data_IF_204377270628
#
_entry.id   IF_204377270628
#
_cell.length_a   1.000
_cell.length_b   1.000
_cell.length_c   1.000
_cell.angle_alpha   90.00
_cell.angle_beta   90.00
_cell.angle_gamma   90.00
#
_symmetry.space_group_name_H-M   'P 1'
#
loop_
_entity.id
_entity.type
_entity.pdbx_description
1 polymer ?
#
# COMPACT_ATOMS: atom_id res chain seq x y z
N UNK A 1 -20.54 -4.23 0.17
CA UNK A 1 -18.80 -3.82 0.33
C UNK A 1 -18.16 -4.62 0.51
N UNK A 2 -17.25 -5.36 0.22
CA UNK A 2 -16.08 -6.29 0.40
C UNK A 2 -14.81 -5.32 0.38
N UNK A 3 -13.98 -5.29 1.38
CA UNK A 3 -12.66 -4.65 1.29
C UNK A 3 -11.74 -5.90 1.88
N UNK A 4 -10.52 -5.95 1.18
CA UNK A 4 -9.60 -7.05 1.55
C UNK A 4 -8.18 -5.77 1.38
N UNK A 5 -7.94 -5.78 2.63
CA UNK A 5 -6.63 -5.04 2.87
C UNK A 5 -5.56 -6.23 3.10
N UNK A 6 -4.33 -5.93 2.19
CA UNK A 6 -2.83 -6.78 2.39
C UNK A 6 -2.03 -5.69 2.85
N UNK A 7 -1.51 -6.01 3.99
CA UNK A 7 -0.08 -5.22 4.45
C UNK A 7 0.85 -6.10 3.58
N UNK A 8 1.83 -5.26 2.71
CA UNK A 8 2.99 -6.36 2.46
C UNK A 8 4.22 -5.89 3.50
N UNK A 9 4.47 -7.70 3.73
CA UNK A 9 5.07 -8.05 4.78
C UNK A 9 6.70 -7.89 4.02
N UNK A 10 7.79 -8.05 4.95
CA UNK A 10 8.99 -8.09 4.50
C UNK A 10 9.48 -9.06 5.89
N UNK A 11 10.29 -10.57 5.01
CA UNK A 11 10.38 -11.17 6.46
C UNK A 11 12.08 -11.43 6.58
N UNK A 12 12.60 -11.25 5.37
CA UNK A 12 14.35 -11.18 5.75
C UNK A 12 14.80 -9.94 5.42
N UNK A 13 14.03 -8.77 5.06
CA UNK A 13 14.73 -7.34 4.17
C UNK A 13 15.04 -5.83 5.42
N UNK A 14 16.09 -6.15 6.16
CA UNK A 14 16.30 -4.99 7.20
C UNK A 14 16.58 -3.85 6.53
N UNK A 15 15.69 -2.93 7.58
CA UNK A 15 15.48 -2.98 8.53
C UNK A 15 13.59 -3.18 8.65
N UNK A 16 13.02 -3.75 7.49
CA UNK A 16 11.69 -4.12 7.62
C UNK A 16 11.27 -5.37 7.92
N UNK A 17 12.02 -6.32 8.16
CA UNK A 17 11.77 -7.40 8.15
C UNK A 17 10.81 -7.88 9.35
N UNK A 18 10.15 -6.91 10.27
CA UNK A 18 9.34 -6.91 11.69
C UNK A 18 8.84 -6.29 11.97
N UNK A 19 8.58 -5.17 10.73
CA UNK A 19 7.10 -4.18 10.77
C UNK A 19 5.93 -4.51 10.73
N UNK A 20 5.88 -5.46 9.76
CA UNK A 20 4.21 -6.22 10.17
C UNK A 20 4.05 -6.66 11.20
N UNK A 21 5.04 -7.51 12.16
CA UNK A 21 4.32 -7.80 13.52
C UNK A 21 4.18 -6.44 14.44
N UNK A 22 4.45 -5.32 14.11
CA UNK A 22 3.91 -3.95 14.96
C UNK A 22 2.83 -4.41 14.02
N UNK A 23 2.11 -3.91 12.94
CA UNK A 23 1.17 -3.87 12.43
C UNK A 23 -0.20 -5.20 12.96
N UNK A 24 0.25 -6.41 13.05
CA UNK A 24 -0.51 -7.17 13.75
C UNK A 24 -0.60 -7.03 15.10
N UNK A 25 -0.07 -5.98 15.82
CA UNK A 25 0.02 -6.02 17.44
C UNK A 25 -1.53 -4.46 17.40
N UNK A 26 -0.77 -3.88 16.69
CA UNK A 26 -1.33 -2.33 16.95
C UNK A 26 -2.62 -2.48 16.40
N UNK A 27 -2.83 -1.98 14.67
CA UNK A 27 -4.02 -1.35 13.92
C UNK A 27 -4.61 -2.42 13.45
N UNK A 28 -3.97 -3.28 13.12
CA UNK A 28 -5.23 -4.27 12.37
C UNK A 28 -6.07 -5.19 13.09
N UNK A 29 -5.80 -5.54 14.43
CA UNK A 29 -6.88 -6.00 15.35
C UNK A 29 -8.27 -4.87 15.25
N UNK A 30 -7.60 -3.89 15.40
CA UNK A 30 -9.01 -2.77 15.41
C UNK A 30 -9.58 -2.85 13.81
N UNK A 31 -8.68 -2.83 12.93
CA UNK A 31 -9.37 -2.46 11.71
C UNK A 31 -10.74 -3.86 11.34
N UNK A 32 -9.82 -5.03 11.73
CA UNK A 32 -11.07 -6.29 11.65
C UNK A 32 -12.26 -6.38 12.25
N UNK A 33 -11.95 -5.68 13.85
CA UNK A 33 -13.33 -5.54 14.41
C UNK A 33 -14.39 -4.49 14.20
N UNK A 34 -14.13 -3.18 12.72
CA UNK A 34 -15.28 -3.01 11.88
C UNK A 34 -15.53 -3.94 10.52
N UNK A 35 -14.69 -4.78 10.69
CA UNK A 35 -15.33 -6.15 9.76
C UNK A 35 -14.92 -6.25 8.32
N UNK A 36 -13.60 -5.16 8.73
CA UNK A 36 -12.55 -5.15 7.26
C UNK A 36 -11.56 -6.63 7.40
N UNK A 37 -11.28 -7.61 6.02
CA UNK A 37 -10.42 -8.41 6.14
C UNK A 37 -9.30 -7.92 5.69
N UNK A 38 -8.27 -8.35 6.89
CA UNK A 38 -6.98 -8.08 6.91
C UNK A 38 -6.36 -8.90 6.74
N UNK A 39 -4.90 -9.38 6.02
CA UNK A 39 -4.03 -10.26 5.59
C UNK A 39 -2.76 -9.40 5.31
N UNK A 40 -1.91 -10.07 6.18
CA UNK A 40 -0.62 -10.04 6.00
C UNK A 40 0.37 -10.78 5.07
N UNK A 41 1.16 -9.95 3.82
CA UNK A 41 1.51 -10.75 2.49
C UNK A 41 2.68 -11.04 2.08
N UNK A 42 3.33 -11.88 2.11
CA UNK A 42 4.39 -12.02 1.80
C UNK A 42 4.73 -12.51 0.76
N UNK A 43 6.38 -12.75 -0.11
CA UNK A 43 6.69 -13.09 -0.73
C UNK A 43 7.54 -14.77 -0.33
N UNK A 44 6.86 -15.71 -1.14
CA UNK A 44 7.99 -16.93 -0.77
C UNK A 44 7.98 -18.12 -1.88
N UNK A 45 9.37 -18.45 -2.87
CA UNK A 45 9.55 -18.94 -4.03
C UNK A 45 9.36 -20.33 -4.14
N UNK A 46 9.12 -20.84 -2.51
CA UNK A 46 9.29 -22.04 -2.19
C UNK A 46 8.04 -22.71 -2.25
N UNK A 47 6.86 -21.76 -2.08
CA UNK A 47 5.41 -22.79 -2.09
C UNK A 47 5.35 -23.32 -3.45
N UNK A 48 4.44 -24.16 -3.65
CA UNK A 48 4.00 -25.01 -4.82
C UNK A 48 3.44 -24.62 -5.41
N UNK A 49 1.90 -23.66 -4.94
CA UNK A 49 0.96 -22.82 -5.93
C UNK A 49 1.79 -21.76 -5.93
N UNK A 50 0.79 -20.67 -6.52
CA UNK A 50 1.35 -19.27 -6.70
C UNK A 50 0.57 -18.79 -5.71
N UNK A 51 -0.07 -19.14 -5.17
CA UNK A 51 -0.19 -18.66 -3.49
C UNK A 51 -0.68 -19.91 -2.19
N UNK A 52 -0.61 -19.55 -1.11
CA UNK A 52 -0.45 -20.52 0.47
C UNK A 52 -1.43 -19.21 0.77
N UNK A 53 -2.58 -19.57 1.27
CA UNK A 53 -3.65 -19.08 2.38
C UNK A 53 -3.20 -19.45 4.01
N UNK A 54 -2.57 -19.03 4.25
CA UNK A 54 -2.68 -19.37 6.05
C UNK A 54 -3.48 -18.87 6.98
N UNK A 55 -4.96 -18.17 6.55
CA UNK A 55 -5.87 -17.56 7.29
C UNK A 55 -5.14 -16.26 7.55
N UNK A 56 -4.60 -15.75 8.68
CA UNK A 56 -4.14 -14.11 8.39
C UNK A 56 -3.34 -13.65 7.89
N UNK A 57 -2.46 -15.05 7.23
CA UNK A 57 -1.19 -14.52 6.62
C UNK A 57 -1.41 -14.94 5.09
N UNK A 58 -1.18 -14.38 3.75
CA UNK A 58 -0.69 -15.10 2.72
C UNK A 58 0.50 -15.18 2.53
N UNK A 59 0.52 -16.21 1.63
CA UNK A 59 2.04 -15.77 0.58
C UNK A 59 2.12 -15.99 -0.75
N UNK A 60 2.65 -15.21 -1.74
CA UNK A 60 2.60 -15.15 -3.01
C UNK A 60 4.12 -16.12 -3.36
N UNK A 61 4.33 -17.03 -4.85
CA UNK A 61 5.12 -17.30 -5.28
C UNK A 61 5.93 -16.50 -5.85
N UNK A 62 6.86 -15.59 -5.07
CA UNK A 62 7.54 -14.27 -5.26
C UNK A 62 8.18 -14.34 -4.48
N UNK A 63 9.72 -13.22 -5.09
CA UNK A 63 10.78 -13.11 -4.51
C UNK A 63 10.77 -12.81 -2.85
N UNK A 64 11.70 -13.18 -1.90
CA UNK A 64 11.20 -12.01 -0.61
C UNK A 64 11.70 -10.93 -0.85
N UNK A 65 12.70 -10.87 -1.49
CA UNK A 65 12.74 -9.44 -1.56
C UNK A 65 12.44 -8.28 -2.49
N UNK A 66 12.95 -7.01 -2.77
CA UNK A 66 12.10 -6.35 -3.14
C UNK A 66 12.21 -6.50 -4.89
N UNK A 67 13.11 -7.16 -5.33
CA UNK A 67 12.93 -7.73 -6.21
C UNK A 67 11.29 -8.26 -7.09
N UNK A 68 10.67 -8.67 -5.97
CA UNK A 68 9.38 -9.33 -6.24
C UNK A 68 8.25 -8.60 -6.44
N UNK A 69 8.53 -7.20 -5.86
CA UNK A 69 7.34 -6.08 -5.39
C UNK A 69 6.46 -6.17 -6.05
N UNK A 70 6.54 -5.83 -7.41
CA UNK A 70 5.45 -6.06 -8.13
C UNK A 70 4.83 -7.29 -7.98
N UNK A 71 5.18 -8.55 -7.84
CA UNK A 71 4.48 -9.86 -7.92
C UNK A 71 3.53 -10.33 -6.88
N UNK A 72 4.76 -9.48 -5.50
CA UNK A 72 3.54 -9.65 -4.39
C UNK A 72 2.54 -8.50 -3.68
N UNK A 73 2.84 -7.58 -4.94
CA UNK A 73 1.78 -6.62 -4.32
C UNK A 73 0.62 -6.38 -5.20
N UNK A 74 0.70 -6.55 -6.70
CA UNK A 74 -0.21 -6.20 -7.68
C UNK A 74 -0.30 -7.48 -8.13
N UNK A 75 0.16 -8.31 -8.97
CA UNK A 75 -0.17 -9.03 -9.80
C UNK A 75 -0.40 -10.66 -9.08
N UNK A 76 0.15 -10.74 -7.92
CA UNK A 76 -0.15 -12.25 -7.94
C UNK A 76 -1.76 -12.23 -6.63
N UNK A 77 -1.87 -11.02 -5.81
CA UNK A 77 -2.73 -10.61 -5.07
C UNK A 77 -3.63 -10.52 -6.12
N UNK A 78 -3.95 -9.38 -7.26
CA UNK A 78 -5.03 -9.27 -7.97
C UNK A 78 -5.30 -10.59 -8.87
N UNK A 79 -4.61 -11.16 -9.25
CA UNK A 79 -5.16 -12.56 -9.47
C UNK A 79 -6.06 -13.62 -8.75
N UNK A 80 -5.14 -13.83 -7.37
CA UNK A 80 -5.99 -13.95 -6.37
C UNK A 80 -7.17 -13.61 -5.87
N UNK A 81 -7.31 -12.59 -5.83
CA UNK A 81 -8.79 -12.22 -5.75
C UNK A 81 -9.53 -12.16 -6.29
N UNK A 82 -9.38 -12.06 -7.87
CA UNK A 82 -10.37 -11.98 -8.65
C UNK A 82 -10.49 -13.57 -9.47
N UNK A 83 -9.60 -14.66 -8.87
CA UNK A 83 -10.04 -16.19 -9.40
C UNK A 83 -10.43 -16.79 -7.61
N UNK A 84 -10.51 -16.07 -6.82
CA UNK A 84 -10.77 -16.81 -5.50
C UNK A 84 -11.56 -15.97 -4.46
N UNK A 85 -11.88 -14.98 -4.58
CA UNK A 85 -13.04 -14.38 -3.45
C UNK A 85 -13.71 -13.64 -4.31
N UNK A 86 -14.64 -12.89 -3.60
CA UNK A 86 -15.60 -11.60 -4.30
C UNK A 86 -15.85 -10.48 -3.38
N UNK A 87 -14.31 -10.02 -2.73
CA UNK A 87 -14.15 -8.52 -2.47
C UNK A 87 -14.53 -7.70 -3.70
N UNK A 88 -15.26 -6.14 -3.54
CA UNK A 88 -14.95 -5.44 -4.54
C UNK A 88 -13.83 -4.66 -4.45
N UNK A 89 -13.38 -4.48 -3.33
CA UNK A 89 -12.07 -3.51 -3.53
C UNK A 89 -10.86 -4.04 -2.82
N UNK A 90 -9.75 -3.79 -3.59
CA UNK A 90 -8.61 -3.89 -2.69
C UNK A 90 -7.24 -3.05 -2.36
N UNK A 91 -7.23 -3.20 -0.88
CA UNK A 91 -6.35 -1.81 -0.34
C UNK A 91 -5.04 -2.43 0.25
N UNK A 92 -4.14 -2.23 -0.71
CA UNK A 92 -2.71 -2.23 -1.00
C UNK A 92 -1.85 -1.44 0.18
N UNK A 93 -1.31 -1.65 1.32
CA UNK A 93 -0.57 -1.18 2.27
C UNK A 93 0.83 -1.76 2.70
N UNK A 94 1.89 -0.77 3.00
CA UNK A 94 3.36 -0.93 3.11
C UNK A 94 3.49 -1.41 5.01
N UNK A 95 3.80 -2.10 5.45
CA UNK A 95 3.92 -2.61 6.45
C UNK A 95 4.77 -1.99 7.57
N UNK A 96 5.64 -0.97 6.90
CA UNK A 96 5.83 0.15 8.03
C UNK A 96 4.64 1.35 8.03
N UNK A 97 3.74 1.21 7.38
CA UNK A 97 2.50 2.20 8.01
C UNK A 97 1.27 1.73 8.89
N UNK A 98 1.43 3.14 9.65
CA UNK A 98 0.39 3.06 9.95
C UNK A 98 -1.31 3.38 9.82
N UNK A 99 -1.87 2.48 9.94
CA UNK A 99 -3.89 3.09 9.95
C UNK A 99 -4.36 3.85 11.03
N UNK A 100 -5.14 4.76 11.32
CA UNK A 100 -5.96 5.06 12.22
C UNK A 100 -7.46 4.53 12.18
N UNK A 101 -8.29 3.16 12.72
CA UNK A 101 -9.20 2.36 12.59
C UNK A 101 -10.44 3.28 11.65
N UNK A 102 -10.78 4.35 13.00
CA UNK A 102 -11.70 5.11 12.50
C UNK A 102 -12.02 6.14 11.74
N UNK A 103 -10.95 6.83 11.20
CA UNK A 103 -10.49 7.54 10.49
C UNK A 103 -10.13 6.71 8.85
N UNK A 104 -10.34 5.70 8.95
CA UNK A 104 -9.96 4.53 7.86
C UNK A 104 -11.26 4.61 7.38
N UNK A 105 -12.51 3.71 7.81
CA UNK A 105 -13.32 3.31 8.19
C UNK A 105 -14.58 4.70 7.18
N UNK A 106 -14.09 6.18 8.11
CA UNK A 106 -14.81 6.92 7.71
C UNK A 106 -14.74 7.46 6.25
N UNK A 107 -13.13 7.37 6.14
CA UNK A 107 -12.25 8.18 4.55
C UNK A 107 -13.32 6.85 3.79
N UNK A 108 -13.20 5.64 4.29
CA UNK A 108 -13.05 4.49 2.99
C UNK A 108 -14.75 4.43 3.06
N UNK A 109 -16.11 4.43 3.70
CA UNK A 109 -17.68 4.61 3.58
C UNK A 109 -17.42 5.84 2.67
N UNK A 110 -17.17 7.25 2.91
CA UNK A 110 -17.48 8.20 2.38
C UNK A 110 -17.17 8.22 1.29
N UNK A 111 -15.57 8.25 0.35
CA UNK A 111 -15.42 7.65 -1.06
C UNK A 111 -16.07 7.55 -1.25
N UNK A 112 -16.04 5.44 -0.96
CA UNK A 112 -17.18 4.86 -1.94
C UNK A 112 -18.34 5.17 -1.76
N UNK A 113 -18.98 5.84 -0.82
CA UNK A 113 -20.94 6.45 -0.93
C UNK A 113 -20.67 7.31 -2.28
N UNK A 114 -19.80 7.98 -2.20
CA UNK A 114 -19.71 9.77 -3.00
C UNK A 114 -19.55 9.39 -4.31
N UNK A 115 -18.04 8.69 -4.32
CA UNK A 115 -17.37 8.41 -5.63
C UNK A 115 -17.07 7.17 -6.37
N UNK A 116 -17.80 6.33 -5.50
CA UNK A 116 -17.18 4.75 -6.16
C UNK A 116 -15.67 4.45 -7.07
N UNK A 117 -14.42 5.29 -5.94
CA UNK A 117 -13.80 5.41 -6.96
C UNK A 117 -13.20 3.84 -7.49
N UNK A 118 -12.58 3.74 -8.85
CA UNK A 118 -11.65 2.98 -9.17
C UNK A 118 -10.34 3.16 -9.15
N UNK A 119 -9.85 3.60 -8.47
CA UNK A 119 -8.41 4.18 -7.90
C UNK A 119 -8.28 5.35 -7.06
N UNK A 120 -7.72 4.74 -5.43
CA UNK A 120 -7.82 6.12 -4.94
C UNK A 120 -6.32 5.81 -4.10
N UNK A 121 -5.67 6.89 -3.83
CA UNK A 121 -4.35 7.37 -2.83
C UNK A 121 -4.10 8.56 -2.96
N UNK A 122 -3.18 8.66 -2.40
CA UNK A 122 -2.42 9.59 -2.25
C UNK A 122 -1.77 10.14 -3.83
N UNK A 123 -1.80 11.17 -4.26
CA UNK A 123 -1.36 11.24 -5.59
C UNK A 123 -0.20 12.12 -5.68
N UNK A 124 0.94 10.96 -6.15
CA UNK A 124 2.26 11.60 -6.75
C UNK A 124 2.20 11.83 -8.39
N UNK A 125 2.68 13.22 -8.48
CA UNK A 125 3.19 13.67 -9.73
C UNK A 125 4.20 12.65 -9.98
N UNK A 126 4.53 12.02 -11.35
CA UNK A 126 5.46 11.29 -12.01
C UNK A 126 6.88 12.37 -12.27
N UNK A 127 6.44 13.58 -12.13
CA UNK A 127 7.93 14.76 -12.31
C UNK A 127 8.70 14.33 -11.48
N UNK A 128 7.46 14.41 -10.54
CA UNK A 128 8.14 14.30 -8.80
C UNK A 128 9.02 13.58 -7.92
N UNK A 129 9.62 12.72 -9.37
CA UNK A 129 10.39 11.30 -8.68
C UNK A 129 11.66 11.73 -7.14
N UNK A 130 10.80 11.47 -6.53
CA UNK A 130 11.84 11.72 -5.44
C UNK A 130 13.09 10.94 -5.82
N UNK A 131 14.54 11.35 -5.44
CA UNK A 131 15.66 10.86 -6.02
C UNK A 131 16.52 10.15 -5.07
N UNK A 132 15.81 9.37 -4.23
CA UNK A 132 15.81 8.42 -3.25
C UNK A 132 15.77 7.09 -4.04
N UNK A 133 14.88 6.88 -4.92
CA UNK A 133 14.85 5.83 -6.09
C UNK A 133 15.58 6.13 -7.14
N UNK A 134 16.17 5.11 -7.60
CA UNK A 134 17.15 5.02 -8.57
C UNK A 134 16.71 5.27 -9.90
N UNK A 135 15.75 5.78 -10.40
CA UNK A 135 15.32 6.38 -11.53
C UNK A 135 15.76 6.89 -12.35
N UNK A 136 16.59 6.37 -13.17
CA UNK A 136 17.63 6.78 -13.95
C UNK A 136 16.99 7.57 -14.62
N UNK A 137 17.76 9.05 -15.45
CA UNK A 137 17.20 9.95 -15.93
C UNK A 137 16.86 10.05 -17.36
N UNK A 138 16.68 9.03 -17.56
CA UNK A 138 16.50 8.23 -19.07
C UNK A 138 14.85 7.98 -19.32
N UNK A 139 14.27 7.69 -17.78
CA UNK A 139 12.44 7.16 -17.92
C UNK A 139 11.70 8.64 -17.65
N UNK A 140 12.46 9.26 -17.94
CA UNK A 140 11.95 10.74 -17.06
C UNK A 140 11.67 11.83 -18.69
N UNK A 141 12.68 11.75 -19.66
CA UNK A 141 12.76 12.89 -20.93
C UNK A 141 11.30 12.21 -21.78
N UNK A 142 10.39 11.43 -21.59
CA UNK A 142 9.61 11.43 -22.69
C UNK A 142 8.31 12.19 -21.83
N UNK A 143 7.77 12.78 -22.42
CA UNK A 143 6.95 13.89 -22.13
C UNK A 143 5.18 12.89 -22.37
N UNK A 144 5.27 11.91 -23.11
CA UNK A 144 4.44 10.61 -22.95
C UNK A 144 4.34 9.84 -21.49
N UNK A 145 5.23 9.86 -20.69
CA UNK A 145 5.39 9.39 -19.17
C UNK A 145 4.61 10.18 -18.28
N UNK A 146 4.44 11.61 -18.24
CA UNK A 146 3.37 12.25 -17.69
C UNK A 146 2.46 11.62 -17.01
N UNK A 147 2.57 10.89 -15.69
CA UNK A 147 1.13 10.40 -15.22
C UNK A 147 1.27 10.43 -13.35
N UNK A 148 -0.04 10.63 -13.40
CA UNK A 148 -0.23 10.27 -11.71
C UNK A 148 0.02 9.07 -11.03
N UNK A 149 0.20 9.00 -10.22
CA UNK A 149 -0.33 7.46 -9.44
C UNK A 149 -0.17 7.67 -7.45
N UNK A 150 -0.64 6.49 -7.40
CA UNK A 150 -1.09 6.56 -5.76
C UNK A 150 0.47 6.02 -5.33
N UNK A 151 0.68 7.08 -4.19
CA UNK A 151 2.07 6.74 -2.96
C UNK A 151 1.89 5.06 -3.04
N UNK A 152 2.88 4.23 -3.14
CA UNK A 152 3.09 2.55 -2.66
C UNK A 152 2.91 2.38 -1.18
N UNK A 153 2.79 3.52 -0.16
CA UNK A 153 2.32 3.62 1.46
C UNK A 153 1.27 2.91 1.04
N UNK A 154 0.35 3.02 0.26
CA UNK A 154 -1.64 3.05 0.67
C UNK A 154 -2.09 3.49 -0.79
N UNK A 155 -2.88 2.48 -1.27
CA UNK A 155 -3.89 2.81 -2.39
C UNK A 155 -5.07 1.90 -2.28
N UNK A 156 -5.82 1.80 -3.05
CA UNK A 156 -7.28 1.04 -3.31
C UNK A 156 -7.16 0.93 -4.42
N UNK A 157 -7.62 0.12 -4.66
CA UNK A 157 -8.10 -0.49 -6.36
C UNK A 157 -9.61 -1.18 -6.53
N UNK A 158 -10.71 -0.52 -7.53
CA UNK A 158 -11.53 -1.58 -7.31
C UNK A 158 -11.46 -2.63 -8.22
N UNK A 159 -12.61 -4.29 -8.44
CA UNK A 159 -12.56 -5.04 -8.79
C UNK A 159 -12.13 -4.96 -10.04
N UNK A 160 -13.51 -4.08 -10.71
CA UNK A 160 -13.65 -3.64 -12.13
C UNK A 160 -12.33 -3.67 -12.76
N UNK A 161 -11.42 -2.44 -12.07
CA UNK A 161 -9.95 -2.37 -12.79
C UNK A 161 -9.13 -3.43 -12.37
N UNK A 162 -8.98 -4.31 -11.11
CA UNK A 162 -8.37 -5.65 -11.45
C UNK A 162 -8.39 -6.19 -12.22
N UNK A 163 -9.31 -6.22 -13.05
CA UNK A 163 -10.33 -7.33 -13.79
C UNK A 163 -9.51 -6.82 -15.37
N UNK A 164 -9.40 -5.22 -15.10
CA UNK A 164 -9.13 -4.79 -16.91
C UNK A 164 -7.49 -4.62 -16.79
N UNK A 165 -6.77 -4.06 -15.75
CA UNK A 165 -5.42 -3.83 -15.65
C UNK A 165 -4.54 -5.41 -15.55
N UNK A 166 -4.81 -6.80 -15.16
CA UNK A 166 -4.12 -7.68 -14.62
C UNK A 166 -3.78 -7.82 -15.48
N UNK A 167 -4.54 -8.57 -17.40
CA UNK A 167 -3.79 -8.48 -18.46
C UNK A 167 -2.39 -7.57 -18.61
N UNK A 168 -1.97 -6.62 -18.82
CA UNK A 168 -0.93 -5.40 -18.64
C UNK A 168 -0.22 -5.73 -17.26
N UNK A 169 -0.53 -5.91 -16.22
CA UNK A 169 0.65 -6.16 -14.91
C UNK A 169 1.30 -7.37 -15.20
N UNK A 170 0.27 -8.71 -16.26
CA UNK A 170 1.66 -9.65 -15.75
C UNK A 170 2.33 -9.72 -17.46
N UNK A 171 2.46 -8.59 -17.96
CA UNK A 171 2.73 -8.82 -19.48
C UNK A 171 4.27 -7.59 -19.28
N UNK A 172 3.70 -7.00 -17.95
CA UNK A 172 4.88 -6.18 -17.29
C UNK A 172 5.86 -7.04 -17.16
N UNK A 173 7.44 -6.72 -17.86
CA UNK A 173 8.47 -7.02 -16.94
C UNK A 173 8.94 -6.31 -16.25
N UNK A 174 9.64 -7.09 -14.77
CA UNK A 174 9.84 -6.85 -13.49
C UNK A 174 11.26 -6.37 -13.37
N UNK A 175 11.37 -5.18 -14.25
CA UNK A 175 13.16 -4.50 -14.39
C UNK A 175 12.77 -3.50 -13.70
N UNK A 176 11.84 -2.81 -13.20
CA UNK A 176 11.46 -1.88 -11.96
C UNK A 176 11.38 -1.82 -10.67
N UNK A 177 12.85 -2.61 -10.44
CA UNK A 177 13.12 -3.68 -8.65
C UNK A 177 11.90 -3.06 -7.69
N UNK A 178 12.01 -1.26 -7.81
CA UNK A 178 11.64 -0.72 -6.57
C UNK A 178 10.49 0.93 -6.78
N UNK A 179 9.46 0.36 -8.02
CA UNK A 179 8.58 0.74 -8.09
C UNK A 179 7.13 0.33 -8.15
N UNK A 180 6.59 0.04 -7.96
CA UNK A 180 5.30 -0.77 -8.30
C UNK A 180 3.93 -0.03 -8.36
N UNK A 181 4.42 1.06 -7.78
CA UNK A 181 3.39 2.07 -7.46
C UNK A 181 3.32 3.11 -9.02
N UNK A 182 4.54 3.21 -9.15
CA UNK A 182 4.75 4.13 -10.24
C UNK A 182 4.25 3.17 -11.72
N UNK A 183 4.77 1.61 -11.87
CA UNK A 183 4.08 1.01 -12.90
C UNK A 183 2.42 1.12 -12.79
N UNK A 184 2.25 0.82 -11.66
CA UNK A 184 0.63 0.69 -11.78
C UNK A 184 0.46 2.07 -12.31
N UNK A 185 0.61 3.31 -11.93
CA UNK A 185 0.34 4.70 -12.63
C UNK A 185 -0.08 4.71 -13.99
N UNK A 186 1.17 3.83 -14.55
CA UNK A 186 1.33 4.08 -16.01
C UNK A 186 0.17 3.25 -16.65
N UNK A 187 0.37 1.91 -15.97
CA UNK A 187 -1.24 0.89 -16.49
C UNK A 187 -2.31 2.08 -16.11
N UNK A 188 -2.48 2.36 -15.58
CA UNK A 188 -3.86 2.70 -14.89
C UNK A 188 -3.77 4.05 -15.96
N UNK A 189 -3.36 4.88 -16.24
CA UNK A 189 -2.92 6.00 -17.51
C UNK A 189 -3.59 5.29 -18.87
N UNK A 190 -2.54 4.66 -18.74
CA UNK A 190 -2.80 3.38 -20.31
C UNK A 190 -4.42 2.75 -20.56
N UNK A 191 -4.90 2.65 -19.44
CA UNK A 191 -7.01 2.02 -19.41
C UNK A 191 -7.64 3.38 -18.89
N UNK A 192 -7.00 4.55 -19.41
CA UNK A 192 -7.71 5.91 -18.67
C UNK A 192 -8.19 5.41 -17.53
N UNK A 193 -7.69 4.98 -16.38
CA UNK A 193 -8.56 5.19 -15.25
C UNK A 193 -7.89 6.18 -14.24
N UNK A 194 -8.69 6.88 -13.63
CA UNK A 194 -8.90 7.96 -13.52
C UNK A 194 -7.94 8.21 -11.60
N UNK A 195 -7.12 8.49 -10.90
CA UNK A 195 -6.30 8.49 -9.77
C UNK A 195 -7.51 9.48 -9.04
N UNK A 196 -8.46 8.82 -7.90
CA UNK A 196 -8.82 10.18 -6.93
C UNK A 196 -7.89 10.01 -5.88
N UNK A 197 -7.64 11.45 -5.88
CA UNK A 197 -6.77 11.64 -4.97
C UNK A 197 -7.12 11.82 -3.49
N UNK A 198 -6.89 11.08 -2.39
CA UNK A 198 -6.73 10.90 -1.07
C UNK A 198 -6.04 11.51 -0.22
N UNK A 199 -6.23 12.71 0.04
CA UNK A 199 -5.19 13.49 0.57
C UNK A 199 -5.03 13.07 2.22
N UNK A 200 -5.98 12.30 2.84
CA UNK A 200 -6.34 12.23 3.98
C UNK A 200 -4.99 10.76 4.54
N UNK A 201 -4.70 10.33 3.29
CA UNK A 201 -3.38 9.47 3.34
C UNK A 201 -2.08 10.16 2.98
N UNK A 202 -1.59 10.22 4.02
CA UNK A 202 -0.69 11.29 4.12
C UNK A 202 0.44 11.00 4.25
N UNK A 203 1.91 11.13 3.60
CA UNK A 203 3.13 10.67 3.33
C UNK A 203 3.87 11.43 4.18
N UNK A 204 4.38 11.38 4.96
CA UNK A 204 5.42 11.95 6.17
C UNK A 204 6.36 11.13 6.01
N UNK A 205 7.62 11.82 5.79
CA UNK A 205 9.10 11.46 5.79
C UNK A 205 9.54 11.07 7.37
N UNK A 206 9.69 10.06 7.48
CA UNK A 206 10.41 9.51 8.98
C UNK A 206 11.51 10.30 9.10
N UNK A 207 12.34 10.58 8.23
CA UNK A 207 13.51 11.64 8.61
C UNK A 207 13.08 12.64 9.05
N UNK A 208 12.11 13.51 9.05
CA UNK A 208 11.81 14.74 9.44
C UNK A 208 11.03 14.50 11.26
N UNK A 209 10.53 13.58 11.33
CA UNK A 209 9.92 13.11 12.75
C UNK A 209 11.43 12.63 13.69
N UNK A 210 12.45 12.10 12.71
CA UNK A 210 13.38 11.89 14.13
C UNK A 210 14.38 13.02 14.27
N UNK A 211 14.49 13.72 13.21
CA UNK A 211 15.43 15.32 13.63
C UNK A 211 14.53 15.64 14.44
N UNK A 212 13.41 15.93 14.34
CA UNK A 212 12.98 17.12 14.99
C UNK A 212 12.06 16.44 16.62
N UNK A 213 12.47 15.09 16.76
CA UNK A 213 12.36 14.62 18.21
C UNK A 213 11.84 13.06 18.04
N UNK A 214 12.76 12.06 18.23
CA UNK A 214 12.91 11.25 18.34
C UNK A 214 12.03 10.16 19.48
N UNK A 215 11.63 10.91 20.44
CA UNK A 215 10.96 10.26 21.22
C UNK A 215 9.45 10.82 21.76
N UNK A 216 9.15 11.92 21.31
CA UNK A 216 7.93 12.84 21.53
C UNK A 216 7.52 13.13 19.74
N UNK A 217 6.82 11.86 19.54
CA UNK A 217 6.21 12.77 18.10
C UNK A 217 4.94 13.86 18.69
N UNK A 218 4.89 15.01 17.91
CA UNK A 218 4.02 15.45 18.85
C UNK A 218 2.57 15.06 18.39
N UNK A 219 1.39 14.48 18.99
CA UNK A 219 0.06 14.03 18.44
C UNK A 219 -0.10 15.14 16.84
N UNK A 220 -0.06 16.23 16.81
CA UNK A 220 -0.28 17.10 15.73
C UNK A 220 0.33 16.45 14.60
N UNK A 221 1.61 15.87 14.59
CA UNK A 221 1.89 14.66 13.48
C UNK A 221 1.39 13.27 13.18
N UNK A 222 0.13 12.72 13.77
CA UNK A 222 -0.58 12.49 13.74
C UNK A 222 -1.89 12.51 13.24
N UNK A 223 -1.73 13.20 12.50
CA UNK A 223 -2.67 14.14 11.31
C UNK A 223 -2.88 15.66 12.04
N UNK A 224 -2.67 16.53 10.75
CA UNK A 224 -3.26 17.60 10.58
C UNK A 224 -4.72 16.60 10.85
N UNK A 225 -6.03 17.50 11.42
CA UNK A 225 -6.97 16.85 12.35
C UNK A 225 -7.84 16.12 11.95
N UNK A 226 -8.04 16.38 10.15
CA UNK A 226 -8.29 15.70 9.45
C UNK A 226 -8.07 14.77 8.30
N UNK A 227 -6.61 14.27 9.02
CA UNK A 227 -5.86 13.07 7.91
C UNK A 227 -6.70 11.68 8.86
N UNK A 228 -6.49 10.81 7.85
CA UNK A 228 -5.98 9.19 8.26
C UNK A 228 -4.84 9.51 7.57
N UNK A 229 -4.00 8.33 8.64
CA UNK A 229 -2.50 8.24 8.30
C UNK A 229 -2.44 6.91 7.72
N UNK A 230 -1.79 7.01 6.81
CA UNK A 230 -0.23 6.01 6.82
C UNK A 230 0.94 6.91 6.88
N UNK A 231 1.22 6.61 8.22
CA UNK A 231 3.37 7.03 8.50
C UNK A 231 3.83 5.96 8.09
N UNK A 232 5.02 6.61 6.84
CA UNK A 232 5.69 5.46 6.28
C UNK A 232 7.12 5.71 7.56
N UNK A 233 7.57 4.55 7.31
CA UNK A 233 8.91 3.89 8.09
C UNK A 233 9.08 4.07 9.90
N UNK A 234 7.98 4.19 10.39
CA UNK A 234 8.43 3.58 11.79
C UNK A 234 9.13 2.53 12.38
N UNK A 235 10.33 2.75 13.05
CA UNK A 235 10.76 1.65 14.00
C UNK A 235 9.79 1.15 14.48
N UNK A 236 9.99 -0.16 14.92
CA UNK A 236 9.31 -1.22 16.11
C UNK A 236 9.20 0.00 17.53
N UNK A 237 7.93 0.15 18.00
CA UNK A 237 7.61 0.18 19.45
C UNK A 237 7.35 2.01 18.94
N UNK A 238 7.29 2.38 17.87
CA UNK A 238 7.17 3.89 17.81
C UNK A 238 5.19 3.89 16.99
N UNK A 239 5.19 2.57 16.94
CA UNK A 239 3.25 2.22 16.33
C UNK A 239 2.56 1.78 17.69
N UNK A 240 3.35 1.84 18.46
CA UNK A 240 2.81 1.25 19.99
C UNK A 240 2.70 2.49 20.58
N UNK A 241 3.20 3.63 20.81
CA UNK A 241 3.33 5.36 21.24
C UNK A 241 1.83 5.78 20.71
N UNK A 242 2.43 5.41 19.19
CA UNK A 242 1.03 6.15 18.43
C UNK A 242 -0.57 5.86 18.96
N UNK A 243 -0.68 4.61 19.25
CA UNK A 243 -1.85 3.77 19.15
C UNK A 243 -2.07 4.01 20.87
N UNK A 244 -1.46 4.56 21.86
CA UNK A 244 -1.87 4.21 23.19
C UNK A 244 -1.94 5.89 23.03
N UNK A 245 -1.31 6.57 22.65
CA UNK A 245 -2.09 8.20 22.30
C UNK A 245 -3.25 8.80 21.71
N UNK A 246 -3.57 7.68 20.78
CA UNK A 246 -5.00 7.59 20.48
C UNK A 246 -6.32 7.44 20.89
N UNK A 247 -5.98 6.17 21.80
CA UNK A 247 -6.65 5.50 22.91
C UNK A 247 -7.59 6.25 23.77
#
# INVERSE_FOLDING_TARGET
MKVIILVTGFKELEPWNDNWKECERTWVPLIRELGYDVKISFGDPNIEDYFLDEGNHIKFKASIGKDGVLDKRLKLPIRWILEHTDYDYYFCVDSDSFIHPKRFDTMLRDNIKNFSPDYMGFKIPATGINTSHKITQYEINDDSDQHHYASGSAYMISRKVMSQILPKLIATENWMLECDDWILGKVMKSENILLLNETSISIESHQKLIIENPYNIPVPYIGDKNGFLSIQHYTNGLMNKILLDLM
#
